data_IF_545771863875
#
_entry.id   IF_545771863875
#
_cell.length_a   1.000
_cell.length_b   1.000
_cell.length_c   1.000
_cell.angle_alpha   90.00
_cell.angle_beta   90.00
_cell.angle_gamma   90.00
#
_symmetry.space_group_name_H-M   'P 1'
#
loop_
_entity.id
_entity.type
_entity.pdbx_description
1 polymer ?
#
# COMPACT_ATOMS: atom_id res chain seq x y z
N UNK A 1 -17.78 4.59 9.29
CA UNK A 1 -16.78 5.30 9.16
C UNK A 1 -17.23 6.49 8.82
N UNK A 2 -18.44 6.68 7.20
CA UNK A 2 -18.87 8.08 6.76
C UNK A 2 -18.73 9.11 8.41
N UNK A 3 -19.28 8.63 9.48
CA UNK A 3 -18.77 9.97 10.67
C UNK A 3 -18.13 10.39 10.83
N UNK A 4 -16.86 9.15 11.37
CA UNK A 4 -15.43 9.31 11.61
C UNK A 4 -14.81 10.10 10.71
N UNK A 5 -15.07 10.00 9.30
CA UNK A 5 -13.75 10.69 8.34
C UNK A 5 -14.31 12.14 8.03
N UNK A 6 -16.11 12.63 7.98
CA UNK A 6 -16.39 13.99 7.82
C UNK A 6 -15.70 14.74 9.55
N UNK A 7 -15.86 13.84 10.53
CA UNK A 7 -16.15 14.78 11.31
C UNK A 7 -14.40 15.00 11.90
N UNK A 8 -13.85 13.95 12.25
CA UNK A 8 -12.61 13.84 12.63
C UNK A 8 -11.54 13.65 11.88
N UNK A 9 -11.39 13.29 10.78
CA UNK A 9 -10.02 13.87 9.10
C UNK A 9 -10.18 15.13 8.67
N UNK A 10 -11.39 15.27 8.84
CA UNK A 10 -11.56 17.52 8.07
C UNK A 10 -11.44 17.97 8.91
N UNK A 11 -11.49 17.75 10.53
CA UNK A 11 -11.10 19.09 11.57
C UNK A 11 -9.61 18.72 11.74
N UNK A 12 -9.22 17.60 12.47
CA UNK A 12 -7.97 17.08 13.11
C UNK A 12 -7.12 16.90 12.06
N UNK A 13 -6.68 16.54 10.39
CA UNK A 13 -5.66 16.21 9.72
C UNK A 13 -5.13 14.86 10.35
N UNK A 14 -3.89 14.99 9.96
CA UNK A 14 -3.25 13.55 10.28
C UNK A 14 -2.00 14.41 10.61
N UNK A 15 -1.63 15.01 11.72
CA UNK A 15 -0.48 15.07 12.16
C UNK A 15 1.07 15.03 11.67
N UNK A 16 2.55 15.20 11.74
CA UNK A 16 3.37 14.87 11.48
C UNK A 16 4.50 15.28 12.62
N UNK A 17 5.12 14.59 13.67
CA UNK A 17 5.65 15.05 14.36
C UNK A 17 7.08 14.03 14.47
N UNK A 18 7.91 14.57 14.79
CA UNK A 18 9.49 13.72 14.54
C UNK A 18 9.28 12.89 13.92
N UNK A 19 9.42 12.87 12.77
CA UNK A 19 9.62 11.75 11.34
C UNK A 19 8.18 10.61 11.56
N UNK A 20 7.16 10.96 12.68
CA UNK A 20 6.43 9.83 12.36
C UNK A 20 4.45 10.64 11.98
N UNK A 21 3.96 9.72 12.05
CA UNK A 21 2.41 10.15 11.70
C UNK A 21 1.49 9.54 12.65
N UNK A 22 0.80 10.47 13.00
CA UNK A 22 -0.18 9.93 13.83
C UNK A 22 -1.97 10.13 13.16
N UNK A 23 -2.45 8.88 12.80
CA UNK A 23 -3.58 9.28 12.46
C UNK A 23 -4.53 9.53 13.31
N UNK A 24 -6.05 10.63 12.62
CA UNK A 24 -6.97 11.03 13.00
C UNK A 24 -7.48 9.86 14.44
N UNK A 25 -8.56 10.40 15.82
CA UNK A 25 -9.06 9.51 16.94
C UNK A 25 -10.11 8.32 16.19
N UNK A 26 -9.49 7.50 16.26
CA UNK A 26 -10.84 6.40 15.77
C UNK A 26 -10.35 5.90 14.60
N UNK A 27 -9.15 6.21 13.99
CA UNK A 27 -8.90 5.23 12.57
C UNK A 27 -8.31 4.11 13.21
N UNK A 28 -7.24 3.80 14.19
CA UNK A 28 -6.62 2.58 14.80
C UNK A 28 -8.02 1.27 14.61
N UNK A 29 -8.94 2.13 15.58
CA UNK A 29 -10.03 0.82 15.47
C UNK A 29 -11.01 0.90 14.26
N UNK A 30 -11.17 1.80 13.78
CA UNK A 30 -11.78 1.52 12.49
C UNK A 30 -11.32 0.54 11.55
N UNK A 31 -9.78 0.57 11.43
CA UNK A 31 -8.50 -0.08 10.49
C UNK A 31 -8.61 -1.63 10.88
N UNK A 32 -8.93 -1.45 12.37
CA UNK A 32 -8.23 -3.15 13.29
C UNK A 32 -9.91 -3.65 12.78
N UNK A 33 -11.52 -2.82 13.08
CA UNK A 33 -12.62 -3.51 12.66
C UNK A 33 -12.48 -3.80 11.31
N UNK A 34 -11.89 -3.10 10.12
CA UNK A 34 -11.74 -3.47 8.38
C UNK A 34 -11.04 -4.94 8.79
N UNK A 35 -9.79 -4.92 9.11
CA UNK A 35 -9.03 -6.07 9.13
C UNK A 35 -9.61 -7.50 9.61
N UNK A 36 -9.85 -7.31 10.75
CA UNK A 36 -11.00 -8.15 11.01
C UNK A 36 -12.00 -8.97 10.79
N UNK A 37 -12.67 -8.31 9.99
CA UNK A 37 -13.28 -8.14 9.17
C UNK A 37 -13.26 -8.99 8.08
N UNK A 38 -12.03 -8.94 7.15
CA UNK A 38 -11.65 -9.87 6.33
C UNK A 38 -11.68 -8.67 4.55
N UNK A 39 -11.63 -7.35 5.04
CA UNK A 39 -12.03 -6.45 4.09
C UNK A 39 -11.16 -6.38 3.15
N UNK A 40 -9.31 -6.67 3.39
CA UNK A 40 -8.68 -6.51 2.68
C UNK A 40 -8.14 -7.96 1.18
N UNK A 41 -8.98 -9.08 2.11
CA UNK A 41 -8.68 -10.32 1.73
C UNK A 41 -10.12 -10.48 0.61
N UNK A 42 -10.57 -9.91 0.34
CA UNK A 42 -11.97 -10.34 -0.73
C UNK A 42 -11.58 -10.80 -1.40
N UNK A 43 -10.87 -10.25 -2.99
CA UNK A 43 -10.76 -11.44 -3.83
C UNK A 43 -9.02 -11.83 -3.58
N UNK A 44 -8.50 -11.92 -3.00
CA UNK A 44 -7.22 -12.75 -2.56
C UNK A 44 -7.56 -14.33 -2.34
N UNK A 45 -6.60 -15.22 -3.20
CA UNK A 45 -6.52 -16.20 -3.08
C UNK A 45 -7.02 -16.86 -1.48
N UNK A 46 -7.94 -18.08 -1.40
CA UNK A 46 -8.05 -18.72 -0.28
C UNK A 46 -6.54 -19.06 0.58
N UNK A 47 -5.59 -19.97 -0.46
CA UNK A 47 -4.51 -20.47 0.00
C UNK A 47 -3.58 -18.61 0.83
N UNK A 48 -3.55 -17.94 0.79
CA UNK A 48 -3.20 -16.72 1.33
C UNK A 48 -4.33 -15.95 2.58
N UNK A 49 -5.14 -16.64 2.36
CA UNK A 49 -6.06 -15.94 3.75
C UNK A 49 -7.09 -15.29 3.22
N UNK A 50 -7.44 -15.42 1.64
CA UNK A 50 -8.66 -14.44 1.24
C UNK A 50 -10.13 -15.11 1.09
N UNK A 51 -10.80 -14.39 0.86
CA UNK A 51 -12.10 -15.04 0.52
C UNK A 51 -12.47 -15.50 -0.51
N UNK A 52 -11.60 -15.16 -1.74
CA UNK A 52 -12.00 -15.72 -3.40
C UNK A 52 -12.57 -15.35 -3.77
N UNK A 53 -13.79 -14.19 -3.78
CA UNK A 53 -14.56 -13.69 -4.09
C UNK A 53 -14.24 -13.30 -5.95
N UNK A 54 -15.22 -12.98 -6.48
CA UNK A 54 -15.41 -12.29 -7.35
C UNK A 54 -14.52 -11.32 -7.26
N UNK A 55 -13.46 -10.43 -8.67
CA UNK A 55 -13.33 -9.15 -8.23
C UNK A 55 -14.27 -7.86 -8.52
N UNK A 56 -15.59 -8.80 -9.27
CA UNK A 56 -16.84 -7.57 -9.44
C UNK A 56 -17.19 -6.71 -7.80
N UNK A 57 -17.53 -8.04 -6.88
CA UNK A 57 -17.71 -7.82 -5.81
C UNK A 57 -16.49 -6.69 -4.64
N UNK A 58 -15.60 -6.93 -5.05
CA UNK A 58 -14.49 -6.10 -4.23
C UNK A 58 -14.46 -4.56 -5.17
N UNK A 59 -14.87 -4.36 -6.47
CA UNK A 59 -14.66 -2.87 -7.10
C UNK A 59 -16.34 -2.74 -6.58
N UNK A 60 -17.63 -3.07 -5.98
CA UNK A 60 -18.51 -2.66 -5.51
C UNK A 60 -18.45 -2.50 -4.48
N UNK A 61 -17.78 -2.77 -3.29
CA UNK A 61 -17.22 -2.78 -2.26
C UNK A 61 -16.42 -1.48 -2.06
N UNK A 62 -15.41 -1.40 -3.38
CA UNK A 62 -14.50 -0.55 -3.12
C UNK A 62 -15.41 1.22 -3.31
N UNK A 63 -16.41 0.97 -4.06
CA UNK A 63 -16.87 2.32 -4.31
C UNK A 63 -17.99 2.89 -2.49
N UNK A 64 -18.58 1.27 -2.80
CA UNK A 64 -18.97 1.97 -1.24
C UNK A 64 -18.23 2.73 -0.01
N UNK A 65 -16.68 2.05 -0.08
CA UNK A 65 -16.58 2.39 0.83
C UNK A 65 -15.69 3.99 0.43
N UNK A 66 -15.38 4.67 -0.66
CA UNK A 66 -14.82 5.15 -1.15
C UNK A 66 -15.72 6.33 -1.24
N UNK A 67 -16.76 6.28 -1.37
CA UNK A 67 -18.28 7.17 -1.08
C UNK A 67 -18.56 7.60 0.58
N UNK A 68 -17.93 6.59 1.22
CA UNK A 68 -18.07 6.90 2.93
C UNK A 68 -17.29 7.50 3.26
N UNK A 69 -15.90 6.88 2.84
CA UNK A 69 -14.60 7.56 3.77
C UNK A 69 -13.24 7.39 2.86
N UNK A 70 -13.08 8.06 1.09
CA UNK A 70 -11.86 7.88 0.43
C UNK A 70 -11.12 8.02 1.37
N UNK A 71 -10.38 8.99 1.84
CA UNK A 71 -9.30 9.06 2.98
C UNK A 71 -8.81 8.01 3.74
N UNK A 72 -9.85 6.92 4.21
CA UNK A 72 -9.54 5.82 4.70
C UNK A 72 -9.44 4.84 3.65
N UNK A 73 -9.69 4.55 2.55
CA UNK A 73 -10.14 3.40 1.79
C UNK A 73 -8.90 3.53 1.06
N UNK A 74 -8.45 4.99 0.50
CA UNK A 74 -7.11 5.11 0.17
C UNK A 74 -5.96 3.91 0.21
N UNK A 75 -5.65 3.54 1.92
CA UNK A 75 -4.91 2.49 2.09
C UNK A 75 -4.76 1.19 1.86
N UNK A 76 -6.23 1.16 2.42
CA UNK A 76 -6.39 -0.41 1.80
C UNK A 76 -6.60 -0.75 0.73
N UNK A 77 -6.65 0.01 -0.61
CA UNK A 77 -6.80 0.04 -2.08
C UNK A 77 -5.16 -0.25 -2.04
N UNK A 78 -4.60 0.60 -1.76
CA UNK A 78 -3.22 -0.19 -2.41
C UNK A 78 -2.60 -0.62 -1.67
N UNK A 79 -2.96 -1.58 -0.48
CA UNK A 79 -2.48 -2.74 -0.11
C UNK A 79 -2.88 -3.89 -0.98
N UNK A 80 -4.19 -3.88 -1.08
CA UNK A 80 -4.91 -4.85 -2.68
C UNK A 80 -3.85 -4.59 -3.84
N UNK A 81 -3.20 -3.54 -4.05
CA UNK A 81 -2.04 -3.05 -5.45
C UNK A 81 -1.68 -4.14 -5.32
N UNK A 82 -0.80 -3.88 -4.22
CA UNK A 82 0.43 -4.85 -3.37
C UNK A 82 0.16 -6.33 -3.53
N UNK A 83 -0.64 -6.39 -3.43
CA UNK A 83 -1.24 -8.41 -3.13
C UNK A 83 -0.90 -8.57 -5.13
N UNK A 84 -2.08 -7.96 -5.46
CA UNK A 84 -1.95 -8.04 -6.98
C UNK A 84 -0.88 -8.30 -7.76
N UNK A 85 0.22 -7.05 -7.20
CA UNK A 85 1.82 -6.82 -8.25
C UNK A 85 2.12 -8.53 -7.02
N UNK A 86 2.53 -9.00 -6.52
CA UNK A 86 3.24 -9.89 -5.94
C UNK A 86 2.86 -11.20 -6.34
N UNK A 87 1.10 -11.22 -6.49
CA UNK A 87 0.78 -12.33 -7.03
C UNK A 87 1.01 -12.97 -8.65
N UNK A 88 0.69 -12.00 -9.19
CA UNK A 88 1.45 -11.79 -10.40
C UNK A 88 3.10 -12.01 -10.59
N UNK A 89 4.37 -11.36 -10.30
CA UNK A 89 5.11 -10.73 -10.45
C UNK A 89 6.42 -11.33 -9.13
N UNK A 90 5.61 -11.77 -7.70
CA UNK A 90 6.62 -12.12 -6.73
C UNK A 90 7.29 -13.58 -7.16
N UNK A 91 8.29 -13.73 -6.48
CA UNK A 91 8.80 -15.39 -6.32
C UNK A 91 8.02 -15.57 -5.13
N UNK A 92 7.99 -16.96 -5.12
CA UNK A 92 7.36 -17.63 -4.31
C UNK A 92 7.52 -17.63 -2.84
N UNK A 93 9.06 -17.13 -2.85
CA UNK A 93 9.85 -16.62 -1.38
C UNK A 93 8.95 -15.31 -1.00
N UNK A 94 8.94 -14.23 -1.84
CA UNK A 94 8.07 -13.14 -1.82
C UNK A 94 6.71 -13.39 -1.15
N UNK A 95 6.20 -14.62 -1.95
CA UNK A 95 4.82 -14.64 -2.02
C UNK A 95 4.46 -15.18 -0.72
N UNK A 96 5.04 -16.13 0.54
CA UNK A 96 5.23 -16.93 1.12
C UNK A 96 5.55 -15.65 2.40
N UNK A 97 6.43 -14.80 2.20
CA UNK A 97 6.78 -14.40 3.44
C UNK A 97 5.49 -12.82 3.24
N UNK A 98 5.32 -12.21 2.64
CA UNK A 98 4.19 -10.89 2.58
C UNK A 98 3.16 -11.20 2.41
N UNK A 99 2.28 -12.09 1.60
CA UNK A 99 0.77 -11.93 1.31
C UNK A 99 0.20 -12.43 2.40
N UNK A 100 0.16 -13.49 3.35
CA UNK A 100 -0.66 -13.71 4.25
C UNK A 100 -1.02 -12.21 5.53
N UNK A 101 0.40 -11.91 5.36
CA UNK A 101 0.26 -10.62 6.44
C UNK A 101 -0.59 -9.02 5.45
N UNK A 102 -0.11 -8.67 3.97
CA UNK A 102 -1.07 -8.34 3.71
C UNK A 102 -2.46 -8.22 3.36
N UNK A 103 -2.74 -9.43 3.15
CA UNK A 103 -3.91 -10.04 2.71
C UNK A 103 -5.17 -9.81 4.13
N UNK A 104 -4.15 -10.71 5.39
CA UNK A 104 -5.31 -10.50 6.54
C UNK A 104 -5.05 -8.86 7.21
N UNK A 105 -4.47 -7.90 6.54
CA UNK A 105 -4.38 -6.45 6.93
C UNK A 105 -3.45 -6.21 8.44
N UNK A 106 -2.88 -7.36 8.70
CA UNK A 106 -1.38 -7.34 9.75
C UNK A 106 -0.48 -6.14 9.44
N UNK A 107 -0.39 -5.62 7.83
CA UNK A 107 0.32 -5.22 7.14
C UNK A 107 -0.04 -4.36 6.18
N UNK A 108 0.14 -2.76 6.25
CA UNK A 108 0.05 -2.35 4.74
C UNK A 108 1.08 -2.07 3.85
N UNK A 109 0.41 -2.06 2.55
CA UNK A 109 1.35 -1.75 1.25
C UNK A 109 1.11 -0.20 0.53
N UNK A 110 2.53 0.32 0.30
CA UNK A 110 2.29 1.15 -0.72
C UNK A 110 2.94 0.81 -1.81
N UNK A 111 2.60 1.70 -3.30
CA UNK A 111 3.14 2.04 -4.47
C UNK A 111 4.00 3.26 -4.35
N UNK A 112 5.68 3.53 -4.69
CA UNK A 112 6.32 4.11 -4.77
C UNK A 112 6.95 4.86 -6.14
N UNK A 113 5.90 5.26 -7.04
CA UNK A 113 6.26 5.35 -8.37
C UNK A 113 6.73 6.76 -8.69
N UNK A 114 6.16 8.29 -7.98
CA UNK A 114 6.12 9.45 -8.51
C UNK A 114 7.94 9.95 -7.70
N UNK A 115 8.40 10.84 -8.81
CA UNK A 115 9.38 11.73 -8.11
C UNK A 115 8.75 13.30 -9.12
N UNK A 116 9.83 14.03 -8.28
CA UNK A 116 9.97 15.02 -8.58
C UNK A 116 9.81 15.69 -9.49
N UNK A 117 10.60 15.24 -10.88
CA UNK A 117 10.43 14.81 -12.30
C UNK A 117 9.68 14.20 -13.09
N UNK A 118 9.41 12.96 -12.20
CA UNK A 118 8.32 11.85 -13.13
C UNK A 118 7.06 11.38 -12.35
N UNK A 119 6.23 11.87 -12.57
CA UNK A 119 4.63 12.28 -12.27
C UNK A 119 4.29 10.88 -13.49
N UNK A 120 3.53 11.58 -14.56
CA UNK A 120 2.90 10.62 -15.46
C UNK A 120 3.53 9.86 -16.31
N UNK A 121 5.27 10.68 -16.94
CA UNK A 121 6.18 10.21 -17.08
C UNK A 121 7.16 9.29 -16.68
N UNK A 122 6.17 7.87 -15.77
CA UNK A 122 7.48 7.61 -14.90
C UNK A 122 9.01 6.61 -15.79
N UNK A 123 8.78 6.98 -16.97
CA UNK A 123 10.10 6.38 -17.58
C UNK A 123 11.13 7.33 -17.15
N UNK A 124 10.91 8.94 -16.95
CA UNK A 124 11.91 9.61 -16.48
C UNK A 124 12.61 9.39 -14.69
N UNK A 125 12.15 8.54 -14.39
CA UNK A 125 12.40 8.10 -12.92
C UNK A 125 14.06 8.15 -12.75
N UNK A 126 14.27 8.77 -11.63
CA UNK A 126 15.67 8.67 -11.26
C UNK A 126 16.57 7.95 -10.12
N UNK A 127 15.09 7.26 -9.25
CA UNK A 127 15.65 6.32 -8.16
C UNK A 127 16.44 5.19 -9.07
N UNK A 128 17.29 4.90 -8.30
CA UNK A 128 18.70 3.32 -8.44
C UNK A 128 18.64 2.72 -7.07
N UNK A 129 18.60 1.13 -7.99
CA UNK A 129 18.77 0.49 -7.23
C UNK A 129 19.89 -0.66 -7.95
N UNK A 130 20.58 -0.44 -6.99
CA UNK A 130 22.03 -1.39 -6.78
C UNK A 130 22.08 -2.58 -6.13
N UNK A 131 22.82 -3.86 -6.51
CA UNK A 131 22.85 -5.22 -6.13
C UNK A 131 23.89 -5.41 -5.20
N UNK A 132 23.50 -5.63 -4.12
CA UNK A 132 24.56 -6.20 -2.74
C UNK A 132 24.55 -7.44 -2.50
N UNK A 133 25.86 -7.62 -2.21
CA UNK A 133 26.31 -8.91 -2.33
C UNK A 133 25.95 -10.06 -1.71
N UNK A 134 24.97 -9.45 -0.90
CA UNK A 134 23.82 -10.60 0.16
C UNK A 134 22.43 -10.60 -0.57
N UNK A 135 22.23 -10.28 -2.18
CA UNK A 135 21.27 -10.37 -2.90
C UNK A 135 20.04 -9.70 -2.92
N UNK A 136 20.50 -8.43 -1.85
CA UNK A 136 19.73 -7.34 -1.28
C UNK A 136 19.88 -6.35 -2.51
N UNK A 137 18.79 -4.83 -2.48
CA UNK A 137 19.62 -4.06 -3.50
C UNK A 137 19.64 -2.73 -2.09
N UNK A 138 20.56 -1.96 -2.99
CA UNK A 138 20.66 -0.49 -2.29
C UNK A 138 20.47 -0.21 -2.84
N UNK A 139 18.86 1.22 -2.55
CA UNK A 139 18.46 2.27 -3.13
C UNK A 139 18.67 3.30 -2.50
N UNK A 140 18.60 4.27 -3.85
CA UNK A 140 19.22 5.88 -3.67
C UNK A 140 17.98 6.49 -4.85
N UNK A 141 17.24 7.86 -4.07
CA UNK A 141 16.49 8.46 -4.95
C UNK A 141 15.60 8.89 -3.80
N UNK A 142 14.36 9.94 -4.48
CA UNK A 142 13.50 10.58 -4.00
C UNK A 142 12.14 10.16 -4.61
N UNK A 143 11.35 9.91 -3.55
CA UNK A 143 9.68 9.49 -4.19
C UNK A 143 8.78 10.43 -3.28
N UNK A 144 8.27 11.12 -4.21
CA UNK A 144 7.38 11.82 -3.76
C UNK A 144 5.64 11.82 -3.68
N UNK A 145 4.83 12.16 -2.99
CA UNK A 145 2.92 12.41 -2.80
C UNK A 145 3.13 10.65 -2.51
N UNK A 146 3.73 10.04 -1.59
CA UNK A 146 2.97 8.76 -1.52
C UNK A 146 2.28 8.65 -0.22
N UNK A 147 0.62 7.97 -1.25
CA UNK A 147 -0.09 7.97 -0.59
C UNK A 147 -0.14 6.59 0.89
N UNK A 148 -0.18 6.66 2.10
CA UNK A 148 0.12 6.13 3.11
C UNK A 148 1.11 5.45 3.51
N UNK A 149 2.65 6.41 2.99
CA UNK A 149 3.80 6.35 3.06
C UNK A 149 4.28 5.93 4.32
N UNK A 150 3.88 6.61 5.05
CA UNK A 150 3.89 6.37 7.13
C UNK A 150 2.62 6.84 7.13
N UNK A 151 2.10 6.02 8.73
CA UNK A 151 1.09 5.64 9.38
C UNK A 151 1.39 5.13 10.47
N UNK A 152 0.57 5.21 11.55
CA UNK A 152 0.73 4.07 12.95
C UNK A 152 -0.88 3.36 12.83
N UNK A 153 -1.51 2.94 11.75
CA UNK A 153 -2.17 2.12 11.20
C UNK A 153 -1.82 0.14 11.70
N UNK A 154 -0.48 -0.10 11.52
CA UNK A 154 -0.29 -1.03 11.29
C UNK A 154 1.41 -1.38 11.84
N UNK A 155 2.07 -1.86 12.19
CA UNK A 155 3.47 -2.33 12.57
C UNK A 155 4.08 -2.43 11.43
N UNK A 156 3.73 -2.77 10.45
CA UNK A 156 4.58 -2.32 9.73
C UNK A 156 4.03 -1.89 7.57
N UNK A 157 4.90 -1.30 7.00
CA UNK A 157 4.31 -0.95 5.65
C UNK A 157 5.32 -1.50 4.93
N UNK A 158 5.02 -2.31 3.67
CA UNK A 158 5.61 -2.74 2.54
C UNK A 158 5.50 -1.85 1.24
N UNK A 159 6.43 -1.44 1.14
CA UNK A 159 7.21 -0.44 -0.06
C UNK A 159 7.07 -1.13 -1.40
N UNK A 160 6.14 -0.89 -2.30
CA UNK A 160 6.62 -1.40 -3.83
C UNK A 160 6.95 -0.25 -4.88
N UNK A 161 8.42 -0.25 -4.58
CA UNK A 161 9.19 0.77 -5.37
C UNK A 161 9.79 0.51 -6.64
N UNK A 162 9.37 1.52 -7.16
CA UNK A 162 10.13 1.56 -8.80
C UNK A 162 11.52 2.05 -8.61
N UNK A 163 12.58 1.76 -9.21
CA UNK A 163 13.58 1.48 -9.34
C UNK A 163 14.45 1.37 -10.43
N UNK A 164 15.19 2.34 -11.23
CA UNK A 164 16.09 1.70 -12.24
C UNK A 164 17.26 0.69 -11.50
N UNK A 165 17.75 -0.48 -12.39
CA UNK A 165 18.62 -0.94 -12.18
C UNK A 165 19.52 -0.29 -12.84
N UNK A 166 20.63 -0.47 -12.54
CA UNK A 166 22.11 0.14 -12.95
C UNK A 166 22.79 -0.89 -14.37
N UNK A 167 22.60 -2.08 -13.94
CA UNK A 167 22.60 -3.08 -15.00
C UNK A 167 21.39 -3.11 -16.30
N UNK A 168 20.49 -2.43 -15.90
CA UNK A 168 19.31 -3.10 -16.87
C UNK A 168 19.42 -2.13 -18.14
N UNK A 169 18.94 -2.70 -19.30
CA UNK A 169 18.97 -2.02 -20.69
C UNK A 169 18.35 -0.43 -20.89
N UNK A 170 18.86 -0.07 -21.09
CA UNK A 170 18.15 1.58 -21.29
C UNK A 170 16.59 1.43 -22.31
N UNK A 171 15.57 1.43 -21.34
CA UNK A 171 14.30 1.61 -21.80
C UNK A 171 14.12 2.41 -23.64
N UNK A 172 14.07 2.00 -24.42
CA UNK A 172 13.93 2.42 -25.69
C UNK A 172 12.60 3.06 -26.14
#
# INVERSE_FOLDING_TARGET
MRKLTHVVGDRNGTPFAAGAVTTPPGWKEAYRAWAQAGWNGLAAPAQWGGQELPHAVNVACMEMWNSAAMAFALGPLLTMAGVDALLAHGSDELRRAYLPKLVSGEWMGTMQLTEPQAGSDVGALRTRAERAADGSYRITGQKIFITYGEHDLTDNIIHLLLARLADAPACT
#
